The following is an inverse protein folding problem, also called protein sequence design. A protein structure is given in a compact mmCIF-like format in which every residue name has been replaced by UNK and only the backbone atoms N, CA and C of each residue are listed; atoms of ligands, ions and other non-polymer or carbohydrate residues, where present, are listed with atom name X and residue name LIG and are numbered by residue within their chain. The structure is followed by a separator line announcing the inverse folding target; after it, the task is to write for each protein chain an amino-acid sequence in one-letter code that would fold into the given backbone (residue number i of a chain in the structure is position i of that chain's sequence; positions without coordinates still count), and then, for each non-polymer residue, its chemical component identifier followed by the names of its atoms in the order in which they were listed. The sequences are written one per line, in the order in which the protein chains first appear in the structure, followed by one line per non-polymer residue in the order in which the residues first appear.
data_IF_361173220437
#
_entry.id   IF_361173220437
#
_cell.length_a   1.000
_cell.length_b   1.000
_cell.length_c   1.000
_cell.angle_alpha   90.00
_cell.angle_beta   90.00
_cell.angle_gamma   90.00
#
_symmetry.space_group_name_H-M   'P 1'
#
loop_
_entity.id
_entity.type
_entity.pdbx_description
1 polymer ?
#
# COMPACT_ATOMS: atom_id res chain seq x y z
N UNK A 1 59.46 18.99 -58.27
CA UNK A 1 57.99 19.34 -58.67
C UNK A 1 57.61 19.58 -58.04
N UNK A 2 56.79 21.30 -58.32
CA UNK A 2 55.88 22.04 -57.78
C UNK A 2 54.69 21.49 -57.48
N UNK A 3 53.40 21.80 -56.65
CA UNK A 3 53.37 22.55 -55.48
C UNK A 3 52.65 22.07 -54.37
N UNK A 4 52.98 22.12 -53.10
CA UNK A 4 51.55 22.00 -52.00
C UNK A 4 49.98 23.01 -52.45
N UNK A 5 49.15 22.58 -51.54
CA UNK A 5 47.97 23.02 -51.65
C UNK A 5 47.16 22.03 -50.52
N UNK A 6 47.57 23.01 -49.33
CA UNK A 6 46.12 22.18 -48.25
C UNK A 6 44.77 22.96 -48.28
N UNK A 7 43.74 22.73 -48.30
CA UNK A 7 42.46 23.36 -48.27
C UNK A 7 41.39 22.31 -46.77
N UNK A 8 41.28 22.77 -45.19
CA UNK A 8 40.26 22.38 -44.95
C UNK A 8 39.18 22.58 -45.56
N UNK A 9 38.50 21.48 -45.58
CA UNK A 9 36.58 21.39 -45.33
C UNK A 9 36.38 20.79 -44.10
N UNK A 10 35.52 21.62 -43.38
CA UNK A 10 34.51 20.89 -42.77
C UNK A 10 33.72 20.25 -42.55
N UNK A 11 33.70 18.74 -41.81
CA UNK A 11 32.69 18.26 -41.81
C UNK A 11 32.43 17.56 -40.60
N UNK A 12 31.25 18.26 -39.96
CA UNK A 12 30.72 18.34 -38.57
C UNK A 12 30.60 16.83 -37.92
N UNK A 13 31.32 16.43 -37.34
CA UNK A 13 30.99 15.30 -36.23
C UNK A 13 29.46 15.58 -35.16
N UNK A 14 28.65 15.22 -35.26
CA UNK A 14 27.33 15.53 -34.73
C UNK A 14 27.69 14.80 -32.98
N UNK A 15 28.57 15.63 -32.92
CA UNK A 15 28.96 15.55 -30.83
C UNK A 15 27.12 16.11 -30.25
N UNK A 16 26.61 15.12 -30.69
CA UNK A 16 25.05 15.36 -29.24
C UNK A 16 25.17 14.59 -28.27
N UNK A 17 26.29 14.08 -27.80
CA UNK A 17 26.55 14.20 -26.58
C UNK A 17 25.43 14.06 -25.49
N UNK A 18 24.81 13.23 -25.34
CA UNK A 18 23.71 13.10 -24.00
C UNK A 18 23.86 14.10 -23.27
N UNK A 19 23.73 15.42 -22.57
CA UNK A 19 23.52 16.07 -21.86
C UNK A 19 22.43 15.22 -20.64
N UNK A 20 23.33 14.20 -19.80
CA UNK A 20 23.25 13.42 -19.12
C UNK A 20 23.27 14.40 -18.29
N UNK A 21 22.12 14.88 -17.54
CA UNK A 21 22.25 15.99 -16.19
C UNK A 21 22.71 15.26 -14.82
N UNK A 22 24.07 14.98 -15.03
CA UNK A 22 24.17 14.64 -13.11
C UNK A 22 23.58 15.84 -12.47
N UNK A 23 23.18 15.65 -11.22
CA UNK A 23 22.32 16.44 -10.28
C UNK A 23 23.64 17.02 -9.63
N UNK A 24 23.60 18.20 -10.14
CA UNK A 24 24.43 18.98 -8.91
C UNK A 24 24.06 19.14 -7.66
N UNK A 25 24.77 18.24 -6.88
CA UNK A 25 24.38 18.17 -5.12
C UNK A 25 25.22 19.60 -4.98
N UNK A 26 23.52 20.43 -4.91
CA UNK A 26 23.96 21.68 -4.05
C UNK A 26 22.98 21.86 -3.21
N UNK A 27 23.97 21.66 -1.63
CA UNK A 27 22.71 21.95 -0.65
C UNK A 27 21.95 23.05 -0.62
N UNK A 28 20.82 23.46 -1.30
CA UNK A 28 19.95 24.12 -1.01
C UNK A 28 19.13 23.78 -0.05
N UNK A 29 18.34 24.47 0.77
CA UNK A 29 17.46 24.71 1.67
C UNK A 29 16.29 24.42 0.73
N UNK A 30 15.69 23.05 0.88
CA UNK A 30 14.51 22.28 0.53
C UNK A 30 12.90 22.96 0.96
N UNK A 31 12.32 23.72 -0.33
CA UNK A 31 11.64 24.40 -0.48
C UNK A 31 10.23 23.10 -0.51
N UNK A 32 9.92 22.74 0.75
CA UNK A 32 8.62 21.79 1.09
C UNK A 32 8.07 21.46 0.43
N UNK A 33 7.35 22.56 0.01
CA UNK A 33 6.27 22.68 -1.34
C UNK A 33 6.06 21.82 -2.36
N UNK A 34 7.16 20.82 -2.95
CA UNK A 34 7.59 20.19 -3.73
C UNK A 34 7.60 18.59 -3.72
N UNK A 35 7.88 18.43 -2.59
CA UNK A 35 7.55 16.58 -2.34
C UNK A 35 6.87 15.96 -2.44
N UNK A 36 6.42 15.06 -3.25
CA UNK A 36 5.13 14.03 -3.09
C UNK A 36 5.62 12.63 -1.89
N UNK A 37 4.36 12.78 -0.98
CA UNK A 37 4.29 12.12 0.07
C UNK A 37 4.47 10.40 -0.46
N UNK A 38 5.37 9.86 0.40
CA UNK A 38 4.98 8.27 0.06
C UNK A 38 4.64 7.61 0.82
N UNK A 39 3.47 6.86 0.89
CA UNK A 39 3.30 5.87 1.74
C UNK A 39 3.47 4.44 1.72
N UNK A 40 3.33 3.37 2.68
CA UNK A 40 3.80 1.83 2.45
C UNK A 40 2.64 1.14 3.21
N UNK A 41 1.95 0.26 2.22
CA UNK A 41 1.17 -0.96 2.31
C UNK A 41 1.56 -1.95 3.27
N UNK A 42 1.28 -1.83 4.36
CA UNK A 42 1.52 -2.89 5.66
C UNK A 42 0.85 -4.37 5.41
N UNK A 43 1.57 -5.65 5.93
CA UNK A 43 0.91 -6.40 5.01
C UNK A 43 0.01 -6.86 5.56
N UNK A 44 -1.18 -7.62 4.44
CA UNK A 44 -2.79 -8.16 4.62
C UNK A 44 -2.89 -8.90 5.63
N UNK A 45 -2.23 -9.70 6.46
CA UNK A 45 -2.09 -9.93 8.06
C UNK A 45 -1.11 -9.57 8.90
N UNK A 46 -1.62 -8.53 9.35
CA UNK A 46 -1.09 -7.47 9.87
C UNK A 46 -1.95 -7.72 11.43
N UNK A 47 -3.35 -7.56 11.34
CA UNK A 47 -4.10 -8.30 12.43
C UNK A 47 -4.31 -9.92 11.98
N UNK A 48 -4.38 -10.80 13.21
CA UNK A 48 -4.42 -12.13 12.74
C UNK A 48 -6.58 -12.27 13.13
N UNK A 49 -6.75 -13.48 12.62
CA UNK A 49 -8.08 -13.65 12.76
C UNK A 49 -8.46 -14.21 14.12
N UNK A 50 -7.17 -14.40 15.13
CA UNK A 50 -7.43 -13.95 16.57
C UNK A 50 -7.64 -12.87 17.37
N UNK A 51 -7.67 -11.58 16.50
CA UNK A 51 -8.13 -10.18 16.78
C UNK A 51 -6.41 -9.40 17.51
N UNK A 52 -5.13 -9.91 17.07
CA UNK A 52 -4.15 -9.63 18.19
C UNK A 52 -3.04 -9.09 16.66
N UNK A 53 -2.25 -8.18 16.68
CA UNK A 53 -1.13 -7.85 16.22
C UNK A 53 -0.22 -8.98 15.53
N UNK A 54 0.05 -8.84 14.35
CA UNK A 54 0.78 -10.32 13.70
C UNK A 54 2.16 -9.71 13.67
N UNK A 55 2.77 -10.42 14.68
CA UNK A 55 4.84 -10.58 15.07
C UNK A 55 4.90 -8.88 15.48
N UNK A 56 4.31 -8.63 16.38
CA UNK A 56 4.56 -6.77 16.65
C UNK A 56 5.54 -6.37 16.56
N UNK A 57 7.27 -6.85 17.29
CA UNK A 57 8.05 -7.04 17.32
C UNK A 57 8.96 -6.54 16.17
N UNK A 58 8.56 -7.67 15.06
CA UNK A 58 9.27 -7.62 13.54
C UNK A 58 8.64 -6.21 12.83
N UNK A 59 7.29 -6.16 13.15
CA UNK A 59 6.58 -4.82 12.47
C UNK A 59 6.82 -3.59 12.88
N UNK A 60 7.34 -3.07 14.43
CA UNK A 60 8.01 -2.17 14.81
C UNK A 60 9.46 -1.89 14.50
N UNK A 61 10.05 -2.83 14.19
CA UNK A 61 11.61 -3.09 13.68
C UNK A 61 11.35 -2.43 12.14
N UNK A 62 10.44 -2.81 11.36
CA UNK A 62 10.19 -2.24 10.18
C UNK A 62 9.94 -1.26 10.05
N UNK A 63 8.99 -0.68 10.85
CA UNK A 63 8.59 0.46 10.94
C UNK A 63 9.42 1.69 11.45
N UNK A 64 10.22 1.37 11.77
CA UNK A 64 11.63 2.16 12.39
C UNK A 64 12.32 2.01 11.38
N UNK A 65 12.49 1.16 9.99
CA UNK A 65 13.07 1.66 8.89
C UNK A 65 12.57 2.10 8.01
N UNK A 66 11.44 2.23 7.95
CA UNK A 66 10.62 2.77 6.75
C UNK A 66 10.33 4.34 6.99
N UNK A 67 10.83 4.95 8.75
CA UNK A 67 10.58 6.08 8.93
C UNK A 67 11.72 6.74 8.94
N UNK A 68 13.38 6.15 8.91
CA UNK A 68 14.91 6.15 8.75
C UNK A 68 14.84 6.30 7.11
N UNK A 69 14.42 5.64 6.73
CA UNK A 69 14.30 5.68 5.12
C UNK A 69 13.12 7.04 4.20
N UNK A 70 12.87 7.20 5.36
CA UNK A 70 12.00 8.77 4.75
C UNK A 70 10.79 8.62 4.06
N UNK A 71 10.15 7.62 4.66
CA UNK A 71 8.83 6.97 4.23
C UNK A 71 8.02 8.33 5.24
N UNK A 72 6.56 8.70 4.26
CA UNK A 72 5.83 9.81 5.04
C UNK A 72 4.80 9.09 5.89
N UNK A 73 4.46 7.82 5.76
CA UNK A 73 3.47 6.86 6.26
C UNK A 73 3.37 5.57 6.33
N UNK A 74 2.31 5.27 6.32
CA UNK A 74 1.94 3.69 6.15
C UNK A 74 0.40 3.35 5.76
N UNK A 75 0.08 2.59 5.00
CA UNK A 75 -1.27 1.62 5.11
C UNK A 75 -2.15 1.12 5.40
N UNK A 76 -3.41 0.83 6.00
CA UNK A 76 -3.23 -0.54 6.35
C UNK A 76 -5.04 -0.66 5.94
N UNK A 77 -5.03 -2.05 5.82
CA UNK A 77 -6.83 -2.51 5.68
C UNK A 77 -7.22 -2.87 7.18
N UNK A 78 -8.01 -1.81 7.38
CA UNK A 78 -9.00 -2.45 8.90
C UNK A 78 -10.07 -3.35 8.55
N UNK A 79 -10.29 -4.46 8.34
CA UNK A 79 -10.95 -5.55 8.03
C UNK A 79 -12.33 -5.61 8.70
N UNK A 80 -13.38 -5.37 8.26
CA UNK A 80 -14.62 -5.50 8.75
C UNK A 80 -15.49 -7.02 9.62
N UNK A 81 -14.51 -8.19 8.72
CA UNK A 81 -14.57 -9.33 9.41
C UNK A 81 -13.75 -9.69 10.70
N UNK A 82 -13.17 -8.89 10.94
CA UNK A 82 -12.03 -8.54 12.50
C UNK A 82 -12.68 -8.25 13.14
N UNK A 83 -13.12 -6.69 12.90
CA UNK A 83 -13.64 -5.87 13.84
C UNK A 83 -15.20 -6.05 14.78
N UNK A 84 -15.97 -6.62 13.32
CA UNK A 84 -17.36 -6.57 14.08
C UNK A 84 -18.05 -8.70 13.88
N UNK A 85 -16.71 -9.10 14.21
CA UNK A 85 -17.19 -10.41 14.16
C UNK A 85 -18.13 -11.10 14.97
N UNK A 86 -18.09 -10.42 16.09
CA UNK A 86 -18.88 -11.45 17.13
C UNK A 86 -19.65 -10.88 17.17
N UNK A 87 -20.53 -10.05 16.19
CA UNK A 87 -22.04 -9.73 15.71
C UNK A 87 -22.19 -8.35 15.60
N UNK A 88 -23.57 -7.85 15.15
CA UNK A 88 -23.95 -6.34 14.83
C UNK A 88 -23.54 -5.52 16.19
N UNK A 89 -23.18 -4.52 15.81
CA UNK A 89 -22.63 -3.24 16.85
C UNK A 89 -21.42 -3.89 18.20
N UNK A 90 -20.92 -5.08 17.59
CA UNK A 90 -19.68 -5.26 18.78
C UNK A 90 -18.73 -5.45 17.46
N UNK A 91 -18.04 -4.46 18.30
CA UNK A 91 -16.39 -3.74 17.92
C UNK A 91 -15.67 -4.50 18.78
N UNK A 92 -14.17 -5.19 18.27
CA UNK A 92 -13.46 -5.14 18.73
C UNK A 92 -11.86 -4.00 17.80
N UNK A 93 -11.63 -3.24 19.02
CA UNK A 93 -10.52 -2.41 18.21
C UNK A 93 -9.11 -2.47 18.55
N UNK A 94 -8.90 -3.27 20.04
CA UNK A 94 -7.80 -3.06 20.39
C UNK A 94 -6.82 -3.55 19.79
N UNK A 95 -6.40 -4.74 18.34
CA UNK A 95 -4.85 -4.54 17.79
C UNK A 95 -4.82 -3.93 16.65
N UNK A 96 -5.99 -2.88 16.19
CA UNK A 96 -6.04 -1.82 15.70
C UNK A 96 -6.00 -0.33 16.33
N UNK A 97 -6.05 -0.65 18.31
CA UNK A 97 -5.72 0.89 18.50
C UNK A 97 -4.27 0.13 18.78
N UNK A 98 -3.60 -0.59 19.49
CA UNK A 98 -2.61 -0.77 19.32
C UNK A 98 -1.39 -0.26 17.93
N UNK A 99 -1.52 -0.91 16.69
CA UNK A 99 -1.16 -0.52 15.94
C UNK A 99 -1.05 1.13 15.72
N UNK A 100 -2.14 1.45 15.95
CA UNK A 100 -2.17 3.22 15.63
C UNK A 100 -0.99 3.78 17.01
N UNK A 101 -1.35 3.15 18.28
CA UNK A 101 -0.24 3.96 19.13
C UNK A 101 1.07 3.24 18.40
N UNK A 102 1.76 2.37 17.47
CA UNK A 102 2.89 1.99 17.29
C UNK A 102 3.23 2.61 16.08
N UNK A 103 2.29 3.05 15.45
CA UNK A 103 2.66 4.14 14.23
C UNK A 103 3.06 5.58 14.59
N UNK A 104 1.51 6.16 15.48
CA UNK A 104 2.15 7.11 16.12
C UNK A 104 3.45 7.33 16.85
N UNK A 105 4.25 6.28 17.54
CA UNK A 105 5.47 6.15 18.40
C UNK A 105 6.67 6.06 17.37
N UNK A 106 6.44 6.00 16.00
CA UNK A 106 7.37 5.71 15.09
C UNK A 106 7.65 7.17 14.32
N UNK A 107 6.20 7.86 14.81
CA UNK A 107 6.44 9.21 13.62
C UNK A 107 6.03 9.64 12.44
N UNK A 108 5.21 8.09 12.33
CA UNK A 108 4.92 8.19 10.80
C UNK A 108 3.31 8.51 10.94
N UNK A 109 3.05 8.70 9.56
CA UNK A 109 1.41 9.15 9.34
C UNK A 109 0.32 7.42 9.20
N UNK A 110 -0.58 7.73 9.05
CA UNK A 110 -1.60 6.00 9.03
C UNK A 110 -2.75 6.90 8.25
N UNK A 111 -2.57 6.04 7.02
CA UNK A 111 -3.60 6.19 6.05
C UNK A 111 -4.48 4.65 6.39
N UNK A 112 -6.00 5.04 6.59
CA UNK A 112 -7.05 3.52 7.15
C UNK A 112 -7.66 3.33 5.95
N UNK A 113 -7.79 2.09 5.79
CA UNK A 113 -8.39 1.18 4.73
C UNK A 113 -10.46 1.21 5.16
N UNK A 114 -11.37 1.11 4.87
CA UNK A 114 -12.09 0.70 6.04
C UNK A 114 -13.13 -0.25 4.95
N UNK A 115 -12.30 -1.53 5.62
CA UNK A 115 -12.32 -3.12 3.86
C UNK A 115 -13.59 -3.29 4.85
N UNK A 116 -14.55 -3.38 3.91
CA UNK A 116 -15.63 -3.75 4.13
C UNK A 116 -16.28 -4.89 3.11
N UNK A 117 -14.97 -5.38 2.55
CA UNK A 117 -14.72 -6.68 1.18
C UNK A 117 -14.29 -7.88 2.19
N UNK A 118 -13.75 -9.05 1.47
CA UNK A 118 -13.60 -10.23 1.95
C UNK A 118 -11.55 -9.68 1.51
N UNK A 119 -10.95 -10.59 2.28
CA UNK A 119 -9.27 -10.72 2.04
C UNK A 119 -9.32 -11.86 1.49
N UNK A 120 -8.62 -11.96 0.08
CA UNK A 120 -8.34 -13.44 -0.46
C UNK A 120 -9.69 -14.01 -0.87
N UNK A 121 -9.10 -15.00 -1.46
CA UNK A 121 -10.24 -16.18 -2.17
C UNK A 121 -9.44 -16.41 -3.08
N UNK A 122 -8.34 -16.75 -3.73
CA UNK A 122 -7.42 -17.54 -4.51
C UNK A 122 -6.45 -18.15 -4.35
N UNK A 123 -6.11 -19.31 -5.06
CA UNK A 123 -5.29 -19.81 -4.69
C UNK A 123 -3.59 -19.35 -4.25
N UNK A 124 -3.13 -19.85 -3.20
CA UNK A 124 -1.71 -19.10 -2.78
C UNK A 124 -1.85 -17.73 -2.12
N UNK A 125 -3.55 -17.23 -1.87
CA UNK A 125 -3.05 -16.13 -0.78
C UNK A 125 -2.55 -16.11 0.35
N UNK A 126 -2.03 -15.20 1.08
CA UNK A 126 -1.33 -14.95 2.07
C UNK A 126 -2.66 -14.40 3.51
N UNK A 127 -3.55 -14.30 2.69
CA UNK A 127 -4.87 -13.55 3.71
C UNK A 127 -5.98 -14.33 3.50
N UNK A 128 -6.59 -14.60 4.63
CA UNK A 128 -8.58 -14.97 4.37
C UNK A 128 -9.08 -14.84 5.23
N UNK A 129 -9.54 -13.17 5.04
CA UNK A 129 -10.75 -12.49 6.08
C UNK A 129 -12.07 -12.55 5.40
N UNK A 130 -12.91 -13.08 6.04
CA UNK A 130 -14.06 -13.18 5.35
C UNK A 130 -14.55 -11.89 5.90
N UNK A 131 -15.93 -11.95 5.06
CA UNK A 131 -16.86 -10.87 5.78
C UNK A 131 -17.71 -11.35 7.34
N UNK A 132 -17.99 -10.41 8.44
CA UNK A 132 -18.14 -10.88 9.13
C UNK A 132 -19.13 -12.38 9.65
N UNK A 133 -19.04 -13.34 10.31
CA UNK A 133 -19.86 -15.01 10.22
C UNK A 133 -21.12 -14.08 10.02
N UNK A 134 -21.78 -13.39 11.26
CA UNK A 134 -23.37 -12.94 10.80
C UNK A 134 -23.60 -12.21 9.15
N UNK A 135 -23.06 -11.49 8.79
CA UNK A 135 -23.19 -11.54 7.43
C UNK A 135 -23.47 -12.28 6.57
N UNK A 136 -22.72 -13.02 6.54
CA UNK A 136 -22.28 -14.64 6.14
C UNK A 136 -23.83 -15.56 5.95
N UNK A 137 -24.16 -15.07 6.72
CA UNK A 137 -25.54 -16.24 7.46
C UNK A 137 -26.47 -15.22 6.60
N UNK A 138 -26.64 -13.72 7.27
CA UNK A 138 -27.75 -12.91 5.92
C UNK A 138 -27.56 -13.32 4.29
N UNK A 139 -26.07 -13.35 3.51
CA UNK A 139 -26.04 -13.88 2.71
C UNK A 139 -26.64 -15.10 2.03
N UNK A 140 -26.37 -16.32 3.25
CA UNK A 140 -27.30 -17.33 3.14
C UNK A 140 -28.36 -17.38 3.08
N UNK A 141 -29.28 -16.66 3.91
CA UNK A 141 -30.53 -16.54 3.73
C UNK A 141 -31.17 -15.71 2.37
N UNK A 142 -30.95 -14.64 1.91
CA UNK A 142 -30.92 -14.02 0.89
C UNK A 142 -29.70 -13.82 -0.14
N UNK A 143 -29.44 -14.87 -1.13
CA UNK A 143 -28.68 -14.58 -1.88
C UNK A 143 -28.48 -13.66 -3.09
N UNK A 144 -29.49 -12.34 -2.98
CA UNK A 144 -29.72 -11.20 -3.61
C UNK A 144 -29.13 -10.49 -3.51
N UNK A 145 -28.59 -9.91 -2.48
CA UNK A 145 -27.84 -8.94 -1.33
C UNK A 145 -26.28 -8.68 -2.06
N UNK A 146 -25.75 -9.75 -2.64
CA UNK A 146 -24.76 -9.77 -3.02
C UNK A 146 -24.48 -10.11 -4.52
N UNK A 147 -23.41 -8.93 -5.58
CA UNK A 147 -22.67 -8.57 -6.81
C UNK A 147 -23.46 -10.38 -7.31
N UNK A 148 -23.95 -10.09 -8.54
CA UNK A 148 -24.52 -11.02 -9.14
C UNK A 148 -24.61 -10.78 -10.86
N UNK A 149 -23.67 -11.75 -11.60
CA UNK A 149 -23.67 -11.21 -13.18
C UNK A 149 -24.79 -11.93 -14.09
N UNK A 150 -24.63 -11.38 -15.22
CA UNK A 150 -25.77 -12.22 -16.53
C UNK A 150 -26.00 -13.57 -16.51
N UNK A 151 -25.20 -14.20 -15.31
CA UNK A 151 -25.76 -15.77 -16.04
C UNK A 151 -25.72 -16.16 -14.59
N UNK A 152 -26.02 -15.37 -13.34
CA UNK A 152 -26.83 -15.54 -11.66
C UNK A 152 -25.91 -16.10 -11.20
N UNK A 153 -23.99 -16.15 -11.25
CA UNK A 153 -23.17 -16.19 -10.30
C UNK A 153 -23.05 -15.19 -9.30
N UNK A 154 -22.84 -15.22 -8.39
CA UNK A 154 -22.84 -14.61 -7.23
C UNK A 154 -21.73 -14.36 -6.53
N UNK A 155 -21.09 -13.29 -6.39
CA UNK A 155 -19.84 -13.15 -5.30
C UNK A 155 -19.77 -12.77 -4.16
N UNK A 156 -19.40 -13.36 -3.06
CA UNK A 156 -19.49 -13.02 -1.32
C UNK A 156 -18.71 -11.97 -1.01
N UNK A 157 -17.78 -11.48 -1.83
CA UNK A 157 -16.55 -11.03 -1.38
C UNK A 157 -17.37 -9.56 -0.67
N UNK A 158 -18.45 -8.80 -1.13
CA UNK A 158 -18.69 -7.55 -1.31
C UNK A 158 -20.20 -7.70 -0.72
N UNK A 159 -21.27 -6.76 -0.65
CA UNK A 159 -22.48 -6.16 -0.27
C UNK A 159 -22.77 -5.75 -1.70
N UNK A 160 -24.00 -5.91 -2.42
CA UNK A 160 -24.72 -5.26 -3.96
C UNK A 160 -24.87 -3.82 -3.96
#
# INVERSE_FOLDING_TARGET
MQVAHTLNSEGTINEKWEKVHAPSIVHSNHDNSKRVPVFVMLPLDTVTMGGNLNKPRAMSASLMALKSAGVEGVMVDVWWGLVEKDGPLKYNWEAYAELVQMVQMHGLKLQVVMSFHQCGGNVGDSCSVPLPPWVVEEISKNPDIVYTDRSGRRNPEYIS
#
